data_IF_113648758060
#
_entry.id   IF_113648758060
#
_cell.length_a   1.000
_cell.length_b   1.000
_cell.length_c   1.000
_cell.angle_alpha   90.00
_cell.angle_beta   90.00
_cell.angle_gamma   90.00
#
_symmetry.space_group_name_H-M   'P 1'
#
loop_
_entity.id
_entity.type
_entity.pdbx_description
1 polymer ?
#
# COMPACT_ATOMS: atom_id res chain seq x y z
N UNK A 1 28.70 -5.49 -36.13
CA UNK A 1 28.58 -5.59 -35.08
C UNK A 1 27.27 -6.20 -34.76
N UNK A 2 27.07 -7.15 -34.58
CA UNK A 2 25.62 -7.93 -34.59
C UNK A 2 25.81 -8.69 -32.83
N UNK A 3 25.06 -9.26 -32.51
CA UNK A 3 25.28 -9.79 -31.01
C UNK A 3 23.85 -8.86 -30.26
N UNK A 4 23.16 -9.12 -30.12
CA UNK A 4 22.31 -8.97 -29.03
C UNK A 4 21.16 -9.55 -29.55
N UNK A 5 20.60 -10.77 -30.12
CA UNK A 5 19.74 -11.95 -30.00
C UNK A 5 19.85 -12.93 -28.97
N UNK A 6 19.80 -12.91 -27.74
CA UNK A 6 19.61 -13.50 -26.74
C UNK A 6 18.39 -13.20 -26.45
N UNK A 7 17.21 -13.92 -26.50
CA UNK A 7 16.14 -14.64 -25.62
C UNK A 7 16.47 -16.14 -25.79
N UNK A 8 16.80 -16.40 -24.44
CA UNK A 8 15.99 -17.59 -24.06
C UNK A 8 15.65 -17.57 -22.42
N UNK A 9 14.48 -17.75 -21.85
CA UNK A 9 13.71 -17.77 -20.75
C UNK A 9 14.32 -18.78 -20.23
N UNK A 10 14.96 -18.72 -19.21
CA UNK A 10 15.67 -19.86 -18.44
C UNK A 10 14.95 -19.26 -17.33
N UNK A 11 13.29 -20.17 -17.49
CA UNK A 11 12.78 -20.77 -16.57
C UNK A 11 13.14 -21.83 -15.42
N UNK A 12 13.64 -21.30 -14.53
CA UNK A 12 14.51 -22.08 -13.03
C UNK A 12 14.59 -21.09 -12.39
N UNK A 13 13.80 -20.07 -12.05
CA UNK A 13 14.33 -19.62 -10.56
C UNK A 13 13.29 -20.24 -9.27
N UNK A 14 13.58 -20.78 -8.36
CA UNK A 14 13.47 -21.53 -7.47
C UNK A 14 12.37 -20.70 -6.52
N UNK A 15 10.96 -20.51 -6.55
CA UNK A 15 9.94 -19.71 -6.13
C UNK A 15 10.45 -20.06 -4.39
N UNK A 16 10.53 -18.92 -3.19
CA UNK A 16 10.64 -18.62 -2.15
C UNK A 16 8.84 -18.83 -2.27
N UNK A 17 8.36 -19.48 -1.98
CA UNK A 17 7.54 -19.14 -0.89
C UNK A 17 7.57 -18.84 0.42
N UNK A 18 7.85 -17.57 0.89
CA UNK A 18 8.32 -16.82 1.95
C UNK A 18 8.37 -15.24 1.79
N UNK A 19 7.38 -14.76 1.26
CA UNK A 19 6.82 -13.32 1.71
C UNK A 19 6.32 -13.28 3.18
N UNK A 20 6.98 -12.79 3.56
CA UNK A 20 6.50 -12.41 5.18
C UNK A 20 5.21 -12.24 4.99
N UNK A 21 4.44 -12.88 5.62
CA UNK A 21 3.03 -12.55 5.48
C UNK A 21 2.85 -11.79 6.81
N UNK A 22 1.96 -10.79 5.91
CA UNK A 22 1.68 -9.82 7.36
C UNK A 22 0.47 -10.42 8.36
N UNK A 23 1.17 -11.09 8.89
CA UNK A 23 0.73 -11.12 10.45
C UNK A 23 1.18 -9.74 11.02
N UNK A 24 1.15 -8.82 10.81
CA UNK A 24 0.97 -7.42 11.27
C UNK A 24 -0.45 -8.01 12.14
N UNK A 25 -0.23 -8.37 12.90
CA UNK A 25 -1.13 -8.41 14.29
C UNK A 25 -1.29 -7.26 14.58
N UNK A 26 -2.25 -6.14 13.79
CA UNK A 26 -2.96 -5.09 13.90
C UNK A 26 -2.99 -5.05 15.57
N UNK A 27 -1.73 -4.76 16.71
CA UNK A 27 -2.07 -4.36 17.80
C UNK A 27 -3.48 -3.74 17.75
N UNK A 28 -4.78 -4.23 18.24
CA UNK A 28 -5.46 -4.06 19.20
C UNK A 28 -5.70 -2.34 19.92
N UNK A 29 -5.59 -1.30 19.36
CA UNK A 29 -5.31 -0.66 19.70
C UNK A 29 -6.56 -0.09 21.12
N UNK A 30 -6.02 0.32 22.09
CA UNK A 30 -7.63 -0.05 23.17
C UNK A 30 -7.83 1.01 22.82
N UNK A 31 -9.09 2.09 21.80
CA UNK A 31 -8.96 2.43 21.64
C UNK A 31 -10.70 2.52 20.56
N UNK A 32 -11.33 3.53 20.55
CA UNK A 32 -12.45 3.75 19.69
C UNK A 32 -12.04 3.07 18.32
N UNK A 33 -12.56 2.49 17.28
CA UNK A 33 -12.35 1.69 15.64
C UNK A 33 -11.89 3.08 15.12
N UNK A 34 -10.85 2.69 14.91
CA UNK A 34 -10.05 3.39 13.86
C UNK A 34 -10.55 3.22 12.35
N UNK A 35 -11.27 4.32 11.43
CA UNK A 35 -11.86 4.30 10.31
C UNK A 35 -10.74 3.32 9.49
N UNK A 36 -11.07 3.15 8.31
CA UNK A 36 -10.16 2.28 7.48
C UNK A 36 -10.31 3.12 6.25
N UNK A 37 -9.11 3.53 5.37
CA UNK A 37 -8.70 4.16 4.69
C UNK A 37 -9.32 3.51 3.20
N UNK A 38 -10.51 4.21 2.33
CA UNK A 38 -11.13 3.90 1.37
C UNK A 38 -10.24 3.67 0.20
N UNK A 39 -8.64 4.19 0.31
CA UNK A 39 -8.01 3.53 -1.00
C UNK A 39 -7.30 2.20 -0.75
N UNK A 40 -7.10 2.19 0.61
CA UNK A 40 -6.02 1.03 1.08
C UNK A 40 -6.27 0.08 2.11
N UNK A 41 -7.63 0.29 2.87
CA UNK A 41 -8.23 -0.29 3.41
C UNK A 41 -7.32 -0.51 4.56
N UNK A 42 -6.39 0.11 4.90
CA UNK A 42 -5.54 -0.05 6.23
C UNK A 42 -6.19 1.12 7.11
N UNK A 43 -6.04 0.29 8.54
CA UNK A 43 -6.43 1.21 9.70
C UNK A 43 -5.87 2.98 9.74
N UNK A 44 -6.29 3.86 9.85
CA UNK A 44 -6.33 5.27 10.16
C UNK A 44 -5.50 5.46 11.21
N UNK A 45 -4.86 6.60 11.63
CA UNK A 45 -4.79 6.84 12.92
C UNK A 45 -5.94 7.44 13.22
N UNK A 46 -7.27 8.34 12.69
CA UNK A 46 -7.93 8.56 13.15
C UNK A 46 -9.11 7.93 13.77
N UNK A 47 -10.01 8.47 14.21
CA UNK A 47 -11.07 7.76 14.98
C UNK A 47 -12.17 7.72 13.80
N UNK A 48 -13.21 6.66 14.12
CA UNK A 48 -14.60 6.47 13.34
C UNK A 48 -15.19 7.87 13.12
N UNK A 49 -15.72 8.56 14.56
CA UNK A 49 -16.01 9.74 14.85
C UNK A 49 -15.36 10.65 13.55
N UNK A 50 -14.67 10.69 13.24
CA UNK A 50 -14.09 12.07 12.00
C UNK A 50 -14.79 12.39 10.78
N UNK A 51 -15.38 13.27 10.73
CA UNK A 51 -16.44 13.26 9.50
C UNK A 51 -15.94 13.92 8.42
N UNK A 52 -15.99 13.09 7.20
CA UNK A 52 -15.43 13.11 6.08
C UNK A 52 -14.70 11.52 5.29
N UNK A 53 -14.05 12.10 4.16
CA UNK A 53 -13.89 11.35 3.45
C UNK A 53 -12.17 10.44 4.23
N UNK A 54 -12.69 9.32 4.41
CA UNK A 54 -11.60 8.86 5.50
C UNK A 54 -10.29 8.42 4.71
N UNK A 55 -9.39 9.36 4.40
CA UNK A 55 -7.50 8.59 3.92
C UNK A 55 -6.99 8.64 4.96
N UNK A 56 -6.13 7.07 4.69
CA UNK A 56 -4.66 7.43 5.80
C UNK A 56 -3.94 9.14 5.29
N UNK A 57 -2.97 9.44 6.41
CA UNK A 57 -2.26 9.99 5.89
C UNK A 57 -1.48 10.25 5.15
N UNK A 58 -1.04 8.93 4.45
CA UNK A 58 -0.38 8.73 3.28
C UNK A 58 -0.35 9.16 1.87
N UNK A 59 -2.00 8.81 1.73
CA UNK A 59 -3.17 8.77 0.83
C UNK A 59 -3.55 10.33 0.81
N UNK A 60 -3.78 11.18 1.87
CA UNK A 60 -4.16 12.15 1.90
C UNK A 60 -2.93 13.42 1.01
N UNK A 61 -1.70 13.05 1.22
CA UNK A 61 -0.21 13.49 0.90
C UNK A 61 -0.50 13.42 -0.42
N UNK A 62 -0.53 11.90 -1.01
CA UNK A 62 -0.91 11.52 -2.27
C UNK A 62 -1.48 12.38 -3.21
N UNK A 63 -2.94 12.74 -2.81
CA UNK A 63 -4.01 13.23 -3.49
C UNK A 63 -3.86 15.05 -3.49
N UNK A 64 -2.75 15.47 -2.43
CA UNK A 64 -2.89 16.96 -2.64
C UNK A 64 -1.65 16.91 -3.35
N UNK A 65 -0.30 16.00 -3.58
CA UNK A 65 0.31 16.16 -4.51
C UNK A 65 -0.12 15.84 -6.21
N UNK A 66 -0.60 15.17 -5.95
CA UNK A 66 -1.33 14.74 -7.70
C UNK A 66 -2.26 16.24 -8.02
N UNK A 67 -3.10 17.03 -7.15
CA UNK A 67 -3.37 17.99 -7.48
C UNK A 67 -3.14 19.39 -7.44
N UNK A 68 -1.94 18.78 -6.83
CA UNK A 68 -0.34 20.34 -7.27
C UNK A 68 -0.18 20.03 -8.73
N UNK A 69 0.59 19.17 -8.81
CA UNK A 69 1.48 18.16 -9.96
C UNK A 69 0.83 18.30 -11.19
N UNK A 70 -0.49 18.55 -11.26
CA UNK A 70 -1.56 18.43 -12.49
C UNK A 70 -1.96 19.32 -13.21
N UNK A 71 -1.26 20.63 -13.02
CA UNK A 71 -1.15 22.08 -13.48
C UNK A 71 -0.99 22.36 -14.57
#
# INVERSE_FOLDING_TARGET
>A
MSDYRGSEPTTAEPSPAAGPSPTAARTTADGPPFADCVLCQKPTEYPESHKGITLCPVCAWREAERTACSG
#
